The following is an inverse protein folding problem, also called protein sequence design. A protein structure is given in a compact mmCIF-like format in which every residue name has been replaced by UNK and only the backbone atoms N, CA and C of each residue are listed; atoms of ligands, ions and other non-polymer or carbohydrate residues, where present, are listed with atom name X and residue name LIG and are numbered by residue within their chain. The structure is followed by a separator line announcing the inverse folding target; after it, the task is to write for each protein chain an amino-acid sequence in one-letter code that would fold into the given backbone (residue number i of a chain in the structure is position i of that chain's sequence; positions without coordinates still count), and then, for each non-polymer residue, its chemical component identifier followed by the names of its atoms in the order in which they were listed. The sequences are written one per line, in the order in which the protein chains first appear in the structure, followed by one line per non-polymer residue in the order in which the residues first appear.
data_IF_665752698774
#
_entry.id   IF_665752698774
#
_cell.length_a   1.000
_cell.length_b   1.000
_cell.length_c   1.000
_cell.angle_alpha   90.00
_cell.angle_beta   90.00
_cell.angle_gamma   90.00
#
_symmetry.space_group_name_H-M   'P 1'
#
loop_
_entity.id
_entity.type
_entity.pdbx_description
1 polymer ?
#
# COMPACT_ATOMS: atom_id res chain seq x y z
N UNK A 1 35.09 -15.53 -43.18
CA UNK A 1 34.32 -16.19 -43.04
C UNK A 1 33.57 -16.55 -42.26
N UNK A 2 33.42 -16.33 -40.55
CA UNK A 2 32.63 -17.12 -39.75
C UNK A 2 31.36 -16.55 -39.60
N UNK A 3 30.94 -17.55 -38.93
CA UNK A 3 29.33 -17.53 -38.95
C UNK A 3 29.17 -17.33 -37.61
N UNK A 4 28.02 -16.72 -37.03
CA UNK A 4 27.89 -16.58 -35.65
C UNK A 4 26.73 -17.85 -35.21
N UNK A 5 27.31 -18.17 -34.70
CA UNK A 5 26.23 -19.36 -33.88
C UNK A 5 25.28 -19.68 -32.67
N UNK A 6 24.17 -20.19 -32.77
CA UNK A 6 23.52 -20.10 -31.77
C UNK A 6 23.32 -20.79 -30.85
N UNK A 7 23.97 -19.84 -30.00
CA UNK A 7 23.91 -20.10 -28.57
C UNK A 7 22.94 -18.81 -27.37
N UNK A 8 21.90 -18.62 -27.69
CA UNK A 8 21.84 -17.05 -27.27
C UNK A 8 20.36 -17.34 -26.68
N UNK A 9 19.72 -18.62 -27.26
CA UNK A 9 18.19 -19.09 -27.16
C UNK A 9 18.24 -19.76 -25.63
N UNK A 10 19.39 -20.50 -25.28
CA UNK A 10 18.86 -21.28 -24.13
C UNK A 10 18.86 -20.74 -22.97
N UNK A 11 19.84 -19.75 -22.87
CA UNK A 11 20.42 -18.60 -21.62
C UNK A 11 19.25 -17.78 -21.40
N UNK A 12 18.73 -17.10 -22.31
CA UNK A 12 17.14 -16.33 -22.24
C UNK A 12 16.14 -16.98 -21.37
N UNK A 13 15.90 -17.75 -22.17
CA UNK A 13 15.11 -19.24 -21.38
C UNK A 13 14.97 -19.39 -19.74
N UNK A 14 16.28 -19.62 -19.44
CA UNK A 14 16.85 -20.25 -18.06
C UNK A 14 16.81 -18.52 -17.35
N UNK A 15 17.16 -17.21 -17.76
CA UNK A 15 16.48 -16.28 -16.94
C UNK A 15 15.62 -15.98 -16.73
N UNK A 16 14.54 -16.00 -17.72
CA UNK A 16 12.74 -16.23 -17.77
C UNK A 16 12.61 -16.81 -16.52
N UNK A 17 13.22 -18.19 -16.47
CA UNK A 17 12.42 -19.56 -15.31
C UNK A 17 12.53 -18.82 -14.03
N UNK A 18 13.76 -18.54 -14.06
CA UNK A 18 14.65 -17.59 -12.59
C UNK A 18 13.93 -16.38 -12.34
N UNK A 19 13.39 -15.69 -13.10
CA UNK A 19 12.36 -14.61 -12.90
C UNK A 19 11.20 -15.30 -12.21
N UNK A 20 10.41 -16.28 -12.98
CA UNK A 20 9.26 -16.68 -12.72
C UNK A 20 9.32 -17.28 -11.50
N UNK A 21 10.18 -18.34 -11.57
CA UNK A 21 10.42 -19.06 -10.03
C UNK A 21 10.70 -17.95 -8.72
N UNK A 22 10.84 -16.77 -8.91
CA UNK A 22 11.07 -15.68 -7.39
C UNK A 22 10.07 -14.96 -7.91
N UNK A 23 9.38 -14.38 -8.50
CA UNK A 23 7.48 -14.21 -8.37
C UNK A 23 6.88 -14.70 -7.68
N UNK A 24 7.06 -16.08 -8.24
CA UNK A 24 5.74 -16.82 -7.92
C UNK A 24 6.46 -17.42 -6.17
N UNK A 25 8.01 -17.25 -5.89
CA UNK A 25 7.83 -17.47 -4.50
C UNK A 25 7.45 -16.60 -3.64
N UNK A 26 7.56 -14.88 -4.35
CA UNK A 26 7.43 -13.76 -3.29
C UNK A 26 5.99 -13.86 -3.37
N UNK A 27 5.41 -14.20 -4.72
CA UNK A 27 3.46 -14.15 -4.51
C UNK A 27 2.96 -15.36 -3.77
N UNK A 28 3.32 -16.29 -3.40
CA UNK A 28 3.03 -17.39 -2.75
C UNK A 28 3.61 -16.74 -0.79
N UNK A 29 4.79 -16.34 -0.90
CA UNK A 29 4.51 -15.24 0.48
C UNK A 29 3.50 -14.53 0.91
N UNK A 30 3.37 -13.43 0.08
CA UNK A 30 2.58 -12.47 0.57
C UNK A 30 1.00 -12.89 0.32
N UNK A 31 0.94 -14.20 -0.16
CA UNK A 31 -0.48 -14.59 0.11
C UNK A 31 -0.52 -15.75 1.39
N UNK A 32 0.73 -16.13 2.01
CA UNK A 32 0.58 -16.37 3.43
C UNK A 32 0.42 -15.47 3.89
N UNK A 33 1.26 -14.27 4.17
CA UNK A 33 1.25 -12.75 4.77
C UNK A 33 -0.58 -12.73 4.74
N UNK A 34 -0.84 -13.21 3.42
CA UNK A 34 -2.28 -12.55 3.74
C UNK A 34 -3.28 -13.38 4.41
N UNK A 35 -3.14 -14.48 4.76
CA UNK A 35 -3.89 -15.49 5.12
C UNK A 35 -4.53 -15.85 4.24
N UNK A 36 -4.38 -16.05 3.00
CA UNK A 36 -4.76 -17.07 2.35
C UNK A 36 -3.19 -18.09 1.79
N UNK A 37 -4.02 -19.16 3.19
CA UNK A 37 -3.58 -20.15 3.35
C UNK A 37 -3.06 -20.91 2.17
N UNK A 38 -4.53 -21.37 1.22
CA UNK A 38 -4.89 -22.44 0.63
C UNK A 38 -3.91 -21.61 -0.85
N UNK A 39 -4.14 -20.54 -1.11
CA UNK A 39 -3.21 -20.06 -2.43
C UNK A 39 -1.73 -19.96 -1.81
N UNK A 40 -1.32 -19.61 -1.09
CA UNK A 40 0.37 -19.74 -0.04
C UNK A 40 0.69 -21.28 -0.23
N UNK A 41 -0.35 -22.38 -0.13
CA UNK A 41 0.36 -23.80 -0.50
C UNK A 41 0.73 -24.20 -2.14
N UNK A 42 -0.59 -23.59 -2.66
CA UNK A 42 -0.40 -23.72 -4.43
C UNK A 42 1.01 -22.96 -4.71
N UNK A 43 1.13 -21.63 -4.59
CA UNK A 43 2.23 -20.87 -4.89
C UNK A 43 3.43 -21.11 -4.55
N UNK A 44 3.88 -21.87 -3.47
CA UNK A 44 5.08 -22.16 -3.14
C UNK A 44 5.59 -23.39 -3.65
N UNK A 45 4.45 -24.19 -3.32
CA UNK A 45 4.54 -25.69 -4.06
C UNK A 45 5.18 -25.51 -5.69
N UNK A 46 4.28 -24.75 -6.29
CA UNK A 46 4.63 -24.35 -7.89
C UNK A 46 6.07 -23.89 -7.68
N UNK A 47 6.04 -22.80 -7.09
CA UNK A 47 7.52 -21.86 -7.15
C UNK A 47 8.97 -23.10 -6.70
N UNK A 48 8.71 -24.07 -5.48
CA UNK A 48 9.40 -25.28 -5.46
C UNK A 48 9.72 -26.17 -6.05
N UNK A 49 8.66 -26.93 -7.00
CA UNK A 49 9.15 -27.89 -8.16
C UNK A 49 9.50 -26.95 -9.35
N UNK A 50 9.63 -25.80 -9.43
CA UNK A 50 10.29 -24.88 -10.40
C UNK A 50 11.68 -24.61 -10.16
N UNK A 51 12.04 -24.55 -9.18
CA UNK A 51 13.35 -24.41 -8.39
C UNK A 51 13.88 -25.14 -8.84
N UNK A 52 13.32 -26.90 -8.22
CA UNK A 52 14.24 -27.90 -9.29
C UNK A 52 14.21 -28.24 -9.99
N UNK A 53 13.57 -28.11 -10.97
CA UNK A 53 13.47 -28.15 -12.80
C UNK A 53 14.79 -27.39 -13.01
N UNK A 54 15.14 -26.39 -12.30
CA UNK A 54 15.84 -24.49 -12.95
C UNK A 54 17.11 -25.40 -12.34
N UNK A 55 17.64 -25.42 -11.24
CA UNK A 55 18.84 -25.55 -10.38
C UNK A 55 19.80 -26.49 -11.35
N UNK A 56 19.74 -27.49 -11.91
CA UNK A 56 20.74 -28.50 -12.31
C UNK A 56 20.91 -27.79 -13.31
N UNK A 57 20.55 -26.95 -14.14
CA UNK A 57 21.04 -26.12 -15.33
C UNK A 57 21.76 -24.98 -15.17
N UNK A 58 21.75 -24.86 -13.46
CA UNK A 58 22.19 -22.92 -13.17
C UNK A 58 23.71 -23.19 -13.00
N UNK A 59 24.04 -22.06 -13.46
CA UNK A 59 25.75 -21.86 -12.74
C UNK A 59 25.43 -21.84 -10.96
N UNK A 60 26.66 -22.70 -10.69
CA UNK A 60 27.05 -23.46 -8.75
C UNK A 60 26.70 -21.78 -8.10
N UNK A 61 26.73 -20.62 -8.26
CA UNK A 61 26.44 -19.61 -7.72
C UNK A 61 25.13 -19.30 -7.54
N UNK A 62 24.81 -19.28 -8.69
CA UNK A 62 23.27 -19.12 -8.71
C UNK A 62 22.60 -20.49 -8.39
N UNK A 63 22.61 -21.52 -8.43
CA UNK A 63 22.07 -22.49 -8.09
C UNK A 63 21.76 -22.95 -6.45
N UNK A 64 22.72 -22.22 -5.49
CA UNK A 64 23.12 -22.26 -4.42
C UNK A 64 22.45 -21.28 -3.84
N UNK A 65 21.87 -20.34 -4.67
CA UNK A 65 20.89 -19.05 -3.76
C UNK A 65 19.28 -19.09 -4.00
N UNK A 66 19.38 -20.06 -5.12
CA UNK A 66 18.18 -20.84 -5.57
C UNK A 66 17.50 -21.73 -4.92
N UNK A 67 18.63 -22.29 -4.03
CA UNK A 67 18.60 -23.62 -3.34
C UNK A 67 18.43 -23.13 -1.69
N UNK A 68 18.88 -22.27 -1.38
CA UNK A 68 18.43 -21.38 0.21
C UNK A 68 17.22 -20.86 -0.01
N UNK A 69 17.12 -19.99 -0.91
CA UNK A 69 15.51 -19.02 -0.89
C UNK A 69 14.46 -20.96 -1.19
N UNK A 70 14.48 -21.87 -1.93
CA UNK A 70 13.68 -22.54 -2.50
C UNK A 70 13.48 -23.46 -0.82
N UNK A 71 14.49 -23.31 -0.14
CA UNK A 71 14.50 -24.41 1.60
C UNK A 71 13.72 -23.40 2.57
N UNK A 72 13.58 -22.16 2.41
CA UNK A 72 13.01 -21.11 2.96
C UNK A 72 11.60 -21.08 2.79
N UNK A 73 11.21 -21.51 1.50
CA UNK A 73 10.22 -21.33 0.80
C UNK A 73 9.45 -23.02 1.04
N UNK A 74 10.28 -23.85 1.30
CA UNK A 74 9.62 -25.14 1.69
C UNK A 74 9.41 -25.25 3.03
N UNK A 75 10.26 -24.92 3.71
CA UNK A 75 9.68 -24.69 5.21
C UNK A 75 8.32 -24.05 5.79
N UNK A 76 8.06 -22.40 4.89
CA UNK A 76 6.62 -21.97 5.01
C UNK A 76 6.00 -22.78 4.46
N UNK A 77 6.05 -23.46 3.42
CA UNK A 77 5.02 -24.70 2.68
C UNK A 77 4.52 -25.63 3.49
N UNK A 78 5.44 -25.84 4.60
CA UNK A 78 5.06 -27.31 5.53
C UNK A 78 4.14 -26.73 6.86
N UNK A 79 4.63 -24.92 7.22
CA UNK A 79 3.55 -24.14 8.37
C UNK A 79 2.26 -23.71 7.61
N UNK A 80 2.27 -23.62 6.48
CA UNK A 80 0.94 -23.24 5.72
C UNK A 80 0.19 -24.77 5.35
N UNK A 81 0.62 -25.44 5.13
CA UNK A 81 -0.04 -26.92 5.02
C UNK A 81 -0.38 -27.69 6.58
N UNK A 82 0.29 -27.29 7.76
CA UNK A 82 0.23 -27.43 9.02
C UNK A 82 -1.08 -26.94 9.54
N UNK A 83 -1.30 -25.21 9.15
CA UNK A 83 -2.24 -24.58 9.40
C UNK A 83 -3.80 -24.81 8.37
N UNK A 84 -3.33 -25.69 7.35
CA UNK A 84 -4.49 -25.25 6.63
C UNK A 84 -5.47 -26.97 7.17
N UNK A 85 -4.37 -28.02 8.03
CA UNK A 85 -5.10 -29.26 7.86
C UNK A 85 -5.79 -28.90 9.58
N UNK A 86 -5.29 -28.15 10.33
CA UNK A 86 -5.67 -27.39 11.47
C UNK A 86 -7.26 -27.05 11.69
N UNK A 87 -7.25 -26.17 10.16
CA UNK A 87 -8.52 -25.44 9.80
C UNK A 87 -9.90 -26.48 9.04
N UNK A 88 -9.30 -27.87 8.94
CA UNK A 88 -9.79 -28.97 8.36
C UNK A 88 -10.64 -29.28 9.20
N UNK A 89 -9.92 -29.77 10.81
CA UNK A 89 -10.27 -30.51 11.86
C UNK A 89 -11.26 -29.84 12.33
N UNK A 90 -11.13 -28.49 12.75
CA UNK A 90 -12.14 -27.84 13.79
C UNK A 90 -13.56 -27.29 12.61
N UNK A 91 -13.31 -27.49 11.56
CA UNK A 91 -15.14 -27.00 10.27
C UNK A 91 -14.91 -28.44 10.57
N UNK A 92 -15.45 -29.57 10.82
CA UNK A 92 -15.51 -31.06 10.34
C UNK A 92 -17.20 -31.06 12.02
N UNK A 93 -16.33 -30.34 12.87
CA UNK A 93 -17.16 -29.86 14.23
C UNK A 93 -18.51 -28.89 13.88
N UNK A 94 -18.37 -28.31 13.00
CA UNK A 94 -19.39 -27.02 12.96
C UNK A 94 -20.30 -26.98 11.68
N UNK A 95 -20.43 -28.04 11.36
CA UNK A 95 -21.61 -28.43 10.57
C UNK A 95 -22.49 -29.21 10.92
N UNK A 96 -23.63 -28.09 11.47
CA UNK A 96 -25.26 -27.84 11.12
C UNK A 96 -25.12 -26.49 10.85
N UNK A 97 -26.10 -26.54 9.85
CA UNK A 97 -26.49 -25.03 9.38
C UNK A 97 -25.70 -23.47 9.38
N UNK A 98 -25.00 -23.96 7.48
CA UNK A 98 -25.47 -22.54 6.79
C UNK A 98 -24.80 -22.86 5.37
N UNK A 99 -25.96 -22.49 4.66
CA UNK A 99 -25.98 -21.85 3.43
C UNK A 99 -24.89 -21.17 2.61
N UNK A 100 -23.99 -20.79 2.14
CA UNK A 100 -23.49 -19.45 1.97
C UNK A 100 -24.53 -18.76 0.88
N UNK A 101 -24.69 -17.53 2.37
CA UNK A 101 -25.09 -16.16 1.51
C UNK A 101 -24.06 -15.10 1.37
N UNK A 102 -23.53 -14.95 -0.33
CA UNK A 102 -23.04 -13.64 -0.37
C UNK A 102 -23.32 -12.69 0.07
N UNK A 103 -22.70 -12.11 1.61
CA UNK A 103 -23.03 -11.14 2.47
C UNK A 103 -22.74 -9.90 1.81
N UNK A 104 -23.45 -8.57 2.19
CA UNK A 104 -23.17 -7.41 1.41
C UNK A 104 -22.00 -7.27 2.26
N UNK A 105 -20.81 -6.44 1.09
CA UNK A 105 -19.83 -5.87 1.72
C UNK A 105 -20.20 -4.15 2.18
N UNK A 106 -20.43 -3.51 3.83
CA UNK A 106 -20.77 -2.84 4.37
C UNK A 106 -19.68 -1.75 4.32
N UNK A 107 -19.36 -0.93 2.95
CA UNK A 107 -18.30 0.16 3.08
C UNK A 107 -19.03 1.14 3.55
N UNK A 108 -20.35 0.75 3.99
CA UNK A 108 -20.99 2.42 5.15
C UNK A 108 -22.15 1.77 6.07
N UNK A 109 -21.44 1.51 7.56
CA UNK A 109 -22.68 1.21 8.11
C UNK A 109 -22.79 2.54 9.39
N UNK A 110 -24.28 2.38 9.21
CA UNK A 110 -24.98 3.73 9.82
C UNK A 110 -25.14 3.57 11.39
N UNK A 111 -23.74 2.03 12.32
CA UNK A 111 -23.69 1.92 13.05
C UNK A 111 -22.13 2.20 14.12
N UNK A 112 -21.65 2.31 14.56
CA UNK A 112 -20.34 2.38 14.80
C UNK A 112 -20.16 1.08 14.89
N UNK A 113 -19.23 0.47 13.96
CA UNK A 113 -18.56 -0.62 14.51
C UNK A 113 -18.01 -1.35 15.63
N UNK A 114 -18.35 -2.62 16.10
CA UNK A 114 -17.51 -2.95 17.42
C UNK A 114 -16.18 -3.51 17.50
N UNK A 115 -15.79 -3.05 16.37
CA UNK A 115 -14.17 -3.11 16.17
C UNK A 115 -13.76 -2.02 15.67
N UNK A 116 -14.43 -0.61 15.72
CA UNK A 116 -13.18 0.72 15.33
C UNK A 116 -12.86 1.13 16.76
N UNK A 117 -11.54 1.72 16.14
CA UNK A 117 -10.53 2.19 17.57
C UNK A 117 -10.67 3.71 17.23
N UNK A 118 -11.01 4.04 18.22
CA UNK A 118 -11.31 5.84 18.66
C UNK A 118 -10.01 6.23 18.54
N UNK A 119 -9.52 7.05 17.27
CA UNK A 119 -8.39 8.56 17.86
C UNK A 119 -7.92 8.93 19.13
N UNK A 120 -6.95 8.87 19.17
CA UNK A 120 -6.31 9.04 20.54
C UNK A 120 -7.07 10.76 20.70
N UNK A 121 -7.04 10.79 22.04
CA UNK A 121 -8.05 12.32 22.43
C UNK A 121 -6.01 13.49 22.28
N UNK A 122 -5.30 13.00 22.30
CA UNK A 122 -3.79 13.85 21.77
C UNK A 122 -4.21 14.28 20.32
N UNK A 123 -4.33 15.44 19.79
CA UNK A 123 -4.43 15.90 18.99
C UNK A 123 -3.43 15.80 17.91
N UNK A 124 -1.96 15.70 18.62
CA UNK A 124 -0.87 15.59 18.47
C UNK A 124 -0.23 13.88 18.03
N UNK A 125 -1.16 12.57 18.38
CA UNK A 125 -0.97 11.49 17.79
C UNK A 125 -2.24 10.91 17.02
N UNK A 126 -3.04 11.52 16.34
CA UNK A 126 -4.28 11.56 15.60
C UNK A 126 -3.44 11.04 13.92
N UNK A 127 -2.25 11.41 13.94
CA UNK A 127 -1.77 11.65 12.22
C UNK A 127 -0.98 9.84 12.19
N UNK A 128 -0.79 9.44 13.34
CA UNK A 128 0.16 8.44 13.56
C UNK A 128 -1.32 7.23 13.74
N UNK A 129 -2.44 7.68 14.73
CA UNK A 129 -3.47 6.34 14.19
C UNK A 129 -3.98 6.43 13.36
N UNK A 130 -4.10 7.72 12.25
CA UNK A 130 -4.76 7.53 11.04
C UNK A 130 -3.93 6.69 9.77
N UNK A 131 -2.38 7.22 9.84
CA UNK A 131 -1.73 6.35 9.22
C UNK A 131 -1.58 4.63 9.89
N UNK A 132 -1.92 4.25 11.02
CA UNK A 132 -1.60 2.88 11.23
C UNK A 132 -3.60 2.26 10.71
N UNK A 133 -4.54 2.85 10.56
CA UNK A 133 -5.69 2.58 9.94
C UNK A 133 -5.39 2.95 8.30
N UNK A 134 -5.19 3.96 8.15
CA UNK A 134 -4.91 3.48 6.34
C UNK A 134 -3.93 2.26 6.27
N UNK A 135 -2.73 2.01 6.62
CA UNK A 135 -1.93 1.02 6.71
C UNK A 135 -3.05 -0.26 6.57
N UNK A 136 -3.87 -0.75 7.56
CA UNK A 136 -4.58 -1.67 7.81
C UNK A 136 -5.85 -1.93 7.08
N UNK A 137 -5.63 -0.95 6.28
CA UNK A 137 -7.19 -0.99 5.52
C UNK A 137 -6.37 -1.00 3.46
N UNK A 138 -4.73 -0.74 3.54
CA UNK A 138 -3.99 -1.11 2.25
C UNK A 138 -4.18 -1.94 2.27
N UNK A 139 -3.58 -2.76 3.25
CA UNK A 139 -3.10 -4.28 3.45
C UNK A 139 -4.30 -5.75 3.78
N UNK A 140 -5.60 -5.16 3.97
CA UNK A 140 -6.83 -6.21 4.47
C UNK A 140 -8.17 -5.00 4.74
N UNK A 141 -8.45 -5.25 5.54
CA UNK A 141 -9.67 -4.55 6.01
C UNK A 141 -9.54 -3.51 6.88
N UNK A 142 -9.74 -2.32 6.79
CA UNK A 142 -9.56 -1.47 8.03
C UNK A 142 -10.77 -0.43 8.07
N UNK A 143 -11.46 0.05 9.20
CA UNK A 143 -11.74 1.44 9.34
C UNK A 143 -11.52 2.74 9.43
N UNK A 144 -11.92 3.48 9.28
CA UNK A 144 -11.03 4.57 8.72
C UNK A 144 -11.83 5.91 9.56
N UNK A 145 -13.25 5.62 9.62
CA UNK A 145 -14.38 6.81 10.50
C UNK A 145 -15.26 5.58 11.01
N UNK A 146 -15.61 5.75 11.72
CA UNK A 146 -16.81 5.02 12.40
C UNK A 146 -18.11 4.43 11.49
N UNK A 147 -17.97 4.82 10.35
CA UNK A 147 -19.08 4.43 9.23
C UNK A 147 -18.46 3.76 7.72
N UNK A 148 -17.11 4.73 7.74
CA UNK A 148 -16.50 4.00 6.55
C UNK A 148 -15.24 2.35 7.05
N UNK A 149 -15.51 1.50 6.64
CA UNK A 149 -14.73 0.66 6.23
C UNK A 149 -14.05 0.26 4.65
N UNK A 150 -12.92 0.83 4.16
CA UNK A 150 -11.96 0.47 3.51
C UNK A 150 -11.48 -1.21 2.98
N UNK A 151 -11.93 -1.91 1.83
CA UNK A 151 -11.23 -3.48 2.29
C UNK A 151 -9.92 -2.75 1.11
N UNK A 152 -9.04 -3.89 0.93
CA UNK A 152 -7.72 -3.75 0.06
C UNK A 152 -7.85 -3.31 -1.24
N UNK A 153 -8.55 -4.41 -1.56
CA UNK A 153 -9.43 -4.83 -3.13
C UNK A 153 -10.29 -3.08 -4.11
N UNK A 154 -10.64 -2.42 -2.52
CA UNK A 154 -10.81 -1.06 -2.94
C UNK A 154 -10.17 0.28 -3.40
N UNK A 155 -8.36 -0.12 -3.01
CA UNK A 155 -7.43 0.68 -3.14
C UNK A 155 -6.71 0.39 -4.37
N UNK A 156 -7.24 -1.42 -4.85
CA UNK A 156 -6.68 -1.44 -6.27
C UNK A 156 -7.64 -2.35 -7.23
N UNK A 157 -8.79 -1.80 -6.82
CA UNK A 157 -9.95 -2.11 -7.86
C UNK A 157 -9.50 -1.43 -9.59
N UNK A 158 -9.93 -2.20 -10.29
CA UNK A 158 -9.95 -2.01 -12.04
C UNK A 158 -10.61 -0.91 -12.06
N UNK A 159 -9.51 0.27 -12.88
CA UNK A 159 -9.93 1.90 -12.99
C UNK A 159 -10.42 2.53 -12.26
N UNK A 160 -10.34 2.56 -11.21
CA UNK A 160 -9.71 3.39 -9.81
C UNK A 160 -8.76 4.74 -10.02
N UNK A 161 -8.07 3.98 -10.40
CA UNK A 161 -6.98 5.50 -11.42
C UNK A 161 -7.67 6.52 -11.93
N UNK A 162 -8.78 6.23 -12.34
CA UNK A 162 -9.45 7.35 -13.12
C UNK A 162 -10.57 8.21 -12.30
N UNK A 163 -10.30 7.83 -10.89
CA UNK A 163 -11.57 8.46 -9.92
C UNK A 163 -10.33 9.46 -8.93
N UNK A 164 -9.45 9.33 -9.08
CA UNK A 164 -7.74 9.74 -8.30
C UNK A 164 -7.72 10.73 -8.85
N UNK A 165 -6.97 11.68 -8.53
CA UNK A 165 -6.85 13.04 -9.23
C UNK A 165 -4.85 12.95 -8.53
N UNK A 166 -4.24 13.56 -9.56
CA UNK A 166 -2.93 14.15 -9.49
C UNK A 166 -2.23 12.82 -8.97
N UNK A 167 -2.45 11.43 -9.65
CA UNK A 167 -2.03 10.27 -9.26
C UNK A 167 0.02 10.42 -8.91
N UNK A 168 0.29 11.09 -10.26
CA UNK A 168 2.01 10.98 -10.41
C UNK A 168 2.56 12.17 -9.07
N UNK A 169 2.05 12.73 -9.01
CA UNK A 169 2.42 14.16 -8.11
C UNK A 169 2.35 13.30 -6.85
N UNK A 170 0.79 12.78 -6.58
CA UNK A 170 1.11 12.04 -4.83
C UNK A 170 1.98 11.09 -4.70
N UNK A 171 2.31 10.08 -5.73
CA UNK A 171 3.52 9.55 -5.68
C UNK A 171 4.72 9.57 -4.95
N UNK A 172 5.04 11.15 -6.42
CA UNK A 172 6.25 11.77 -6.39
C UNK A 172 6.86 12.24 -4.63
N UNK A 173 5.43 12.77 -4.51
CA UNK A 173 5.57 13.73 -2.95
C UNK A 173 5.60 12.26 -1.80
N UNK A 174 4.82 11.23 -2.01
CA UNK A 174 4.97 10.27 -1.02
C UNK A 174 6.64 9.61 -1.38
N UNK A 175 7.19 9.55 -2.62
CA UNK A 175 8.27 8.84 -2.23
C UNK A 175 9.07 10.06 -1.70
N UNK A 176 8.80 11.30 -1.88
CA UNK A 176 10.23 12.27 -1.22
C UNK A 176 9.80 12.13 0.18
N UNK A 177 8.63 11.97 0.89
CA UNK A 177 8.46 12.17 2.62
C UNK A 177 9.13 10.56 3.10
N UNK A 178 8.81 9.36 2.14
CA UNK A 178 9.22 8.22 2.63
C UNK A 178 10.94 8.52 2.91
N UNK A 179 11.70 9.25 1.86
CA UNK A 179 13.09 9.16 1.81
C UNK A 179 13.48 10.23 2.78
N UNK A 180 12.73 10.85 3.05
CA UNK A 180 12.95 12.28 4.00
C UNK A 180 12.46 12.03 6.10
N UNK A 181 11.76 10.71 5.82
CA UNK A 181 11.59 9.52 6.94
C UNK A 181 12.48 8.90 6.94
N UNK A 182 13.09 8.05 6.29
CA UNK A 182 13.78 6.80 6.33
C UNK A 182 15.18 6.98 7.17
N UNK A 183 15.99 8.01 7.99
CA UNK A 183 16.65 8.33 8.63
C UNK A 183 15.96 7.70 10.14
N UNK A 184 14.63 8.17 10.31
CA UNK A 184 13.58 8.57 11.21
C UNK A 184 13.89 7.04 12.17
N UNK A 185 13.58 6.16 11.31
CA UNK A 185 13.52 4.52 11.80
C UNK A 185 14.45 4.06 12.42
N UNK A 186 16.05 4.69 12.40
CA UNK A 186 16.89 3.55 13.13
C UNK A 186 17.39 5.44 14.07
N UNK A 187 17.12 6.53 14.62
CA UNK A 187 17.04 7.15 15.07
C UNK A 187 16.52 6.98 16.91
N UNK A 188 17.38 7.38 17.44
CA UNK A 188 17.48 6.96 19.31
C UNK A 188 17.34 8.49 19.95
N UNK A 189 16.53 8.72 21.27
CA UNK A 189 16.38 10.23 21.38
C UNK A 189 18.06 10.61 21.96
N UNK A 190 18.91 9.13 22.96
CA UNK A 190 20.18 9.58 23.27
C UNK A 190 21.26 9.94 22.33
N UNK A 191 20.90 9.82 21.11
CA UNK A 191 21.86 9.60 20.28
C UNK A 191 22.54 10.61 19.64
N UNK A 192 24.12 11.18 20.10
CA UNK A 192 24.77 12.51 19.60
C UNK A 192 24.43 13.07 18.04
N UNK A 193 24.07 14.12 18.01
CA UNK A 193 23.13 15.04 16.82
C UNK A 193 22.02 14.66 16.47
N UNK A 194 21.31 13.96 17.40
CA UNK A 194 19.85 13.78 17.07
C UNK A 194 19.14 14.71 16.67
N UNK A 195 18.69 15.92 17.37
CA UNK A 195 18.47 17.22 17.30
C UNK A 195 18.59 17.70 15.77
N UNK A 196 20.15 17.86 15.07
CA UNK A 196 20.44 18.12 13.92
C UNK A 196 19.50 16.86 12.78
N UNK A 197 20.18 16.01 12.84
CA UNK A 197 19.41 14.78 12.06
C UNK A 197 18.11 14.98 12.03
N UNK A 198 16.90 15.02 13.21
CA UNK A 198 15.57 15.38 13.22
C UNK A 198 15.61 16.78 12.31
N UNK A 199 16.24 17.63 12.36
CA UNK A 199 15.86 19.14 11.55
C UNK A 199 16.38 18.71 9.80
N UNK A 200 17.27 17.84 9.64
CA UNK A 200 17.52 17.62 8.38
C UNK A 200 16.27 16.91 7.98
N UNK A 201 15.18 15.77 8.70
CA UNK A 201 14.33 15.58 8.37
C UNK A 201 13.22 15.75 7.85
N UNK A 202 13.29 17.59 8.90
CA UNK A 202 11.69 18.35 9.20
C UNK A 202 12.71 19.29 7.82
N UNK A 203 13.31 19.62 7.36
CA UNK A 203 13.67 20.54 6.67
C UNK A 203 13.50 19.73 4.96
N UNK A 204 13.75 18.23 4.82
CA UNK A 204 13.41 17.37 3.63
C UNK A 204 12.31 17.32 3.50
N UNK A 205 11.21 16.93 5.08
CA UNK A 205 9.91 16.92 4.63
C UNK A 205 9.17 17.88 4.14
N UNK A 206 9.51 19.56 4.92
CA UNK A 206 8.65 20.47 4.51
C UNK A 206 9.30 21.00 2.99
N UNK A 207 10.34 20.64 2.32
CA UNK A 207 10.57 20.79 1.04
C UNK A 207 9.69 19.88 -0.12
N UNK A 208 9.24 18.82 0.52
CA UNK A 208 8.40 17.87 -0.27
C UNK A 208 6.96 18.54 0.04
N UNK A 209 6.41 18.77 0.89
CA UNK A 209 5.46 19.45 1.02
C UNK A 209 5.56 20.68 0.44
N UNK A 210 5.98 21.77 0.07
CA UNK A 210 6.37 22.43 -0.36
C UNK A 210 6.26 22.75 -1.76
N UNK A 211 6.85 21.66 -2.43
CA UNK A 211 7.44 21.04 -3.97
C UNK A 211 5.52 20.34 -4.29
N UNK A 212 5.10 19.49 -3.61
CA UNK A 212 3.43 19.57 -4.15
C UNK A 212 2.20 20.50 -3.43
N UNK A 213 2.34 21.26 -2.92
CA UNK A 213 1.66 22.53 -2.27
C UNK A 213 1.28 22.86 -3.77
N UNK A 214 2.81 23.65 -4.73
CA UNK A 214 2.99 24.30 -5.77
C UNK A 214 2.34 23.85 -7.12
N UNK A 215 2.74 22.33 -7.11
CA UNK A 215 1.68 21.76 -7.92
C UNK A 215 0.18 21.56 -7.72
N UNK A 216 -0.34 21.75 -6.75
CA UNK A 216 -1.87 21.52 -6.02
C UNK A 216 -2.02 22.73 -6.50
N UNK A 217 -1.63 23.73 -5.94
CA UNK A 217 -2.12 25.14 -6.43
C UNK A 217 -1.86 26.04 -7.82
N UNK A 218 -0.91 25.69 -8.45
CA UNK A 218 -1.05 26.03 -10.27
C UNK A 218 -1.76 25.13 -10.90
N UNK A 219 -2.39 23.60 -10.24
CA UNK A 219 -3.52 23.25 -10.99
C UNK A 219 -4.62 23.18 -10.77
N UNK A 220 -5.13 23.80 -8.98
CA UNK A 220 -5.88 24.35 -8.84
C UNK A 220 -7.06 25.45 -9.96
N UNK A 221 -5.83 26.57 -10.53
CA UNK A 221 -6.25 27.39 -11.64
C UNK A 221 -6.43 26.18 -12.96
N UNK A 222 -5.63 25.38 -12.88
CA UNK A 222 -5.98 25.06 -14.68
C UNK A 222 -7.12 23.92 -14.76
N UNK A 223 -7.60 23.35 -13.79
CA UNK A 223 -8.77 22.33 -13.58
C UNK A 223 -10.27 23.35 -13.02
N UNK A 224 -10.19 24.72 -12.77
CA UNK A 224 -10.91 25.38 -12.91
C UNK A 224 -11.75 25.63 -14.93
N UNK A 225 -10.17 26.01 -15.48
CA UNK A 225 -10.26 26.11 -16.58
C UNK A 225 -10.78 24.90 -17.64
N UNK A 226 -9.99 23.90 -17.25
CA UNK A 226 -10.22 22.61 -18.02
C UNK A 226 -11.56 21.93 -17.84
N UNK A 227 -12.38 22.04 -16.48
CA UNK A 227 -13.43 21.79 -16.01
C UNK A 227 -14.61 22.58 -16.96
N UNK A 228 -14.36 24.04 -17.16
CA UNK A 228 -15.16 24.71 -18.31
C UNK A 228 -15.06 24.24 -19.90
N UNK A 229 -13.80 23.41 -19.85
CA UNK A 229 -13.65 23.36 -21.27
C UNK A 229 -14.00 21.90 -21.30
N UNK A 230 -14.07 21.13 -20.39
CA UNK A 230 -14.73 19.69 -20.76
C UNK A 230 -16.04 19.69 -20.59
N UNK A 231 -16.78 20.59 -20.06
CA UNK A 231 -17.73 20.54 -20.14
C UNK A 231 -18.64 21.44 -21.54
N UNK A 232 -17.74 21.64 -22.23
CA UNK A 232 -18.17 21.64 -23.42
C UNK A 232 -17.75 20.72 -24.53
N UNK A 233 -16.77 20.19 -23.98
CA UNK A 233 -16.34 19.09 -24.98
C UNK A 233 -16.61 17.68 -24.82
N UNK A 234 -17.42 17.76 -23.30
CA UNK A 234 -18.13 16.23 -23.21
C UNK A 234 -18.99 15.78 -24.40
N UNK A 235 -19.86 16.50 -24.91
CA UNK A 235 -20.27 16.83 -25.92
C UNK A 235 -20.34 16.43 -26.77
N UNK A 236 -18.71 16.47 -27.86
CA UNK A 236 -17.91 16.37 -28.43
C UNK A 236 -17.60 15.00 -28.59
N UNK A 237 -17.11 14.20 -27.89
CA UNK A 237 -15.60 13.42 -27.30
C UNK A 237 -16.40 12.11 -26.79
N UNK A 238 -17.49 11.53 -26.96
CA UNK A 238 -18.05 10.76 -26.57
C UNK A 238 -17.36 9.28 -27.44
N UNK A 239 -16.76 9.09 -28.54
CA UNK A 239 -16.42 8.67 -29.77
C UNK A 239 -14.47 8.49 -29.59
N UNK A 240 -13.82 9.65 -28.66
CA UNK A 240 -12.47 9.46 -28.34
C UNK A 240 -11.58 9.05 -27.22
N UNK A 241 -12.98 8.15 -26.61
CA UNK A 241 -12.47 7.58 -24.98
C UNK A 241 -11.14 6.87 -25.44
N UNK A 242 -10.87 6.03 -26.31
CA UNK A 242 -9.62 4.94 -26.46
C UNK A 242 -8.28 6.05 -26.22
N UNK A 243 -8.56 7.00 -27.06
CA UNK A 243 -7.18 7.74 -27.25
C UNK A 243 -6.38 8.74 -26.04
N UNK A 244 -7.76 9.25 -25.15
CA UNK A 244 -7.00 9.96 -23.96
C UNK A 244 -7.04 9.16 -22.61
N UNK A 245 -7.45 7.56 -22.33
CA UNK A 245 -6.71 6.64 -21.73
C UNK A 245 -5.54 5.90 -22.14
N UNK A 246 -5.25 5.93 -23.40
CA UNK A 246 -3.71 5.26 -23.83
C UNK A 246 -2.57 6.77 -23.49
N UNK A 247 -3.52 7.71 -23.71
CA UNK A 247 -2.03 9.13 -23.39
C UNK A 247 -2.02 8.84 -21.38
N UNK A 248 -3.00 8.70 -21.23
CA UNK A 248 -3.09 8.87 -19.32
C UNK A 248 -2.39 7.84 -19.24
N UNK A 249 -2.46 6.61 -20.04
CA UNK A 249 -1.73 5.77 -19.72
C UNK A 249 -0.03 5.38 -19.30
N UNK A 250 0.55 6.26 -20.52
CA UNK A 250 2.06 6.11 -20.92
C UNK A 250 2.73 7.44 -19.60
N UNK A 251 2.23 8.07 -18.96
CA UNK A 251 2.85 8.89 -18.24
C UNK A 251 2.74 9.09 -17.10
N UNK A 252 1.86 8.70 -16.18
CA UNK A 252 1.43 8.74 -14.77
C UNK A 252 1.52 6.65 -13.63
N UNK A 253 2.32 7.48 -12.62
CA UNK A 253 2.92 6.52 -11.73
C UNK A 253 1.08 5.58 -11.66
N UNK A 254 1.22 3.74 -11.75
CA UNK A 254 -0.19 3.40 -11.65
C UNK A 254 -0.35 3.39 -10.23
N UNK A 255 -1.20 2.94 -10.25
CA UNK A 255 -2.48 3.04 -8.66
C UNK A 255 -1.70 2.16 -8.03
N UNK A 256 -0.93 1.21 -7.87
CA UNK A 256 -0.56 0.36 -7.67
C UNK A 256 0.78 0.47 -6.80
N UNK A 257 1.92 1.37 -7.53
CA UNK A 257 2.95 2.27 -7.45
C UNK A 257 2.39 3.29 -5.90
N UNK A 258 1.48 3.83 -6.64
CA UNK A 258 0.99 4.87 -5.61
C UNK A 258 0.69 4.47 -4.31
N UNK A 259 -0.46 3.49 -4.23
CA UNK A 259 -0.68 2.63 -3.08
C UNK A 259 0.20 1.90 -2.01
N UNK A 260 1.35 1.43 -2.93
CA UNK A 260 2.46 0.71 -2.37
C UNK A 260 3.70 1.72 -1.36
N UNK A 261 3.96 3.30 -2.40
CA UNK A 261 4.24 4.12 -1.91
C UNK A 261 3.63 4.42 -0.31
N UNK A 262 1.84 4.64 -0.57
CA UNK A 262 1.03 5.40 0.53
C UNK A 262 1.33 4.09 1.33
N UNK A 263 1.52 2.81 1.80
CA UNK A 263 1.82 2.07 2.55
C UNK A 263 2.66 2.12 2.93
N UNK A 264 3.91 2.36 2.18
CA UNK A 264 5.60 2.48 2.58
C UNK A 264 5.19 3.68 3.98
N UNK A 265 5.27 4.80 3.49
CA UNK A 265 4.94 6.31 4.46
C UNK A 265 3.85 6.12 6.03
N UNK A 266 3.23 5.01 5.44
CA UNK A 266 1.81 4.48 6.68
C UNK A 266 2.81 3.85 7.77
N UNK A 267 3.75 2.72 7.45
CA UNK A 267 5.42 2.39 8.02
C UNK A 267 5.99 3.00 8.61
N UNK A 268 6.56 4.37 7.33
CA UNK A 268 7.54 5.09 7.91
C UNK A 268 6.69 6.04 9.11
N UNK A 269 5.45 6.44 9.34
CA UNK A 269 4.90 7.11 10.23
C UNK A 269 5.25 6.46 11.74
N UNK A 270 5.43 5.10 12.32
CA UNK A 270 5.24 4.52 12.88
C UNK A 270 6.93 4.89 13.61
N UNK A 271 8.21 5.08 12.85
CA UNK A 271 9.26 5.24 13.29
C UNK A 271 9.40 7.10 13.80
N UNK A 272 8.36 7.66 13.62
CA UNK A 272 7.79 9.33 13.93
C UNK A 272 7.38 8.88 15.03
N UNK A 273 6.19 8.70 15.68
CA UNK A 273 5.43 8.68 16.56
C UNK A 273 6.12 7.56 17.68
N UNK A 274 6.82 6.91 17.45
CA UNK A 274 7.70 6.20 18.73
C UNK A 274 8.99 7.48 19.15
N UNK A 275 9.69 7.98 18.20
CA UNK A 275 10.33 9.27 18.81
C UNK A 275 9.47 10.03 19.65
N UNK A 276 8.50 10.60 19.21
CA UNK A 276 7.39 11.36 20.19
C UNK A 276 7.21 10.62 21.32
N UNK A 277 6.52 9.29 21.56
CA UNK A 277 7.03 8.58 22.73
C UNK A 277 8.39 8.54 23.65
N UNK A 278 9.43 8.01 22.67
CA UNK A 278 10.20 8.47 23.48
C UNK A 278 10.95 9.58 23.88
N UNK A 279 10.75 10.67 22.90
CA UNK A 279 11.39 12.22 23.85
C UNK A 279 10.39 12.54 25.47
N UNK A 280 8.97 12.71 25.02
CA UNK A 280 8.42 12.69 25.86
C UNK A 280 8.32 11.65 27.80
N UNK A 281 8.78 10.52 27.43
CA UNK A 281 9.25 9.66 28.36
C UNK A 281 10.84 9.90 28.77
N UNK A 282 11.70 10.88 28.04
CA UNK A 282 12.70 10.99 28.37
C UNK A 282 12.56 12.15 28.97
N UNK A 283 11.66 13.18 28.71
CA UNK A 283 11.34 14.66 29.44
C UNK A 283 10.85 14.47 31.18
N UNK A 284 9.78 13.31 31.22
CA UNK A 284 9.25 13.06 32.30
C UNK A 284 10.46 12.54 33.31
N UNK A 285 11.36 11.80 33.06
CA UNK A 285 12.35 11.03 33.76
C UNK A 285 13.81 12.13 34.19
N UNK A 286 13.53 13.06 33.26
CA UNK A 286 14.72 13.83 33.66
C UNK A 286 14.09 15.15 34.08
N UNK A 287 14.34 15.46 35.71
CA UNK A 287 13.81 16.30 36.45
C UNK A 287 13.99 17.50 36.56
N UNK A 288 14.97 18.06 35.29
CA UNK A 288 15.75 19.30 34.85
C UNK A 288 15.38 19.19 32.99
N UNK A 289 14.46 20.33 33.03
CA UNK A 289 14.38 20.49 31.48
C UNK A 289 15.59 20.75 30.95
N UNK A 290 16.09 20.20 30.02
CA UNK A 290 16.85 20.18 28.97
C UNK A 290 16.10 20.99 27.91
N UNK A 291 16.71 22.61 27.52
CA UNK A 291 16.21 22.87 26.20
C UNK A 291 16.06 22.02 25.15
N UNK A 292 16.89 20.93 24.79
CA UNK A 292 17.01 20.02 24.22
C UNK A 292 15.67 19.13 24.14
N UNK A 293 15.11 18.96 24.46
CA UNK A 293 13.93 17.93 24.65
C UNK A 293 13.02 18.96 24.20
N UNK A 294 12.46 20.02 24.50
CA UNK A 294 11.48 20.53 23.94
C UNK A 294 11.72 21.30 22.42
N UNK A 295 12.83 21.38 22.03
CA UNK A 295 13.32 21.64 20.51
C UNK A 295 13.07 20.51 19.94
N UNK A 296 13.44 19.15 20.09
CA UNK A 296 13.00 17.38 19.72
C UNK A 296 11.22 17.56 19.55
N UNK A 297 10.94 18.00 20.45
CA UNK A 297 9.37 17.64 20.73
C UNK A 297 8.81 18.31 19.43
N UNK A 298 9.27 19.59 19.49
CA UNK A 298 8.79 21.01 18.65
C UNK A 298 8.72 20.17 16.41
N UNK A 299 10.40 19.38 16.83
CA UNK A 299 10.95 19.10 15.48
C UNK A 299 9.70 18.05 14.93
N UNK A 300 9.33 17.13 15.96
CA UNK A 300 8.38 15.85 15.82
C UNK A 300 7.05 16.38 15.40
N UNK A 301 6.59 17.40 16.12
CA UNK A 301 5.73 18.03 15.75
C UNK A 301 5.18 18.74 14.27
N UNK A 302 6.65 19.37 14.10
CA UNK A 302 6.54 19.73 12.61
C UNK A 302 6.51 19.10 11.37
N UNK A 303 7.04 17.41 11.54
CA UNK A 303 7.08 16.34 10.84
C UNK A 303 5.55 15.82 11.13
N UNK A 304 4.81 15.62 12.38
CA UNK A 304 3.44 15.20 12.39
C UNK A 304 2.23 16.16 11.51
N UNK A 305 2.48 17.56 11.70
CA UNK A 305 1.97 18.50 10.84
C UNK A 305 1.95 18.32 9.41
N UNK A 306 2.48 17.75 8.82
CA UNK A 306 3.64 17.66 6.90
C UNK A 306 2.14 16.76 6.72
N UNK A 307 2.72 15.28 7.54
CA UNK A 307 1.70 14.19 7.94
C UNK A 307 0.46 14.19 7.53
N UNK A 308 -0.23 14.93 8.91
CA UNK A 308 -1.45 15.26 8.86
C UNK A 308 -2.20 15.91 7.45
N UNK A 309 -1.59 17.29 7.30
CA UNK A 309 -2.04 18.38 6.20
C UNK A 309 -2.03 17.81 4.94
N UNK A 310 -0.88 16.86 4.30
CA UNK A 310 -0.75 16.25 2.82
C UNK A 310 -1.35 15.29 3.02
N UNK A 311 -0.33 13.84 3.47
CA UNK A 311 -0.53 12.67 3.17
C UNK A 311 -1.71 11.65 4.00
N UNK A 312 -2.16 12.16 5.24
CA UNK A 312 -3.36 12.06 5.41
C UNK A 312 -4.63 12.31 5.49
N UNK A 313 -4.22 13.31 4.79
CA UNK A 313 -5.46 14.19 4.34
C UNK A 313 -5.61 13.86 2.91
N UNK A 314 -5.27 13.58 2.16
CA UNK A 314 -5.64 13.33 0.63
C UNK A 314 -5.90 11.84 0.58
N UNK A 315 -5.08 10.88 1.36
CA UNK A 315 -5.08 9.45 1.50
C UNK A 315 -6.61 9.19 1.95
N UNK A 316 -6.85 9.37 2.69
CA UNK A 316 -8.85 9.62 3.26
C UNK A 316 -9.73 10.18 2.68
N UNK A 317 -9.18 10.95 1.60
CA UNK A 317 -10.17 11.59 0.82
C UNK A 317 -10.49 10.51 -0.85
N UNK A 318 -8.74 9.89 -0.82
CA UNK A 318 -8.49 8.98 -1.74
C UNK A 318 -9.97 7.91 -1.80
N UNK A 319 -9.70 7.45 -0.60
CA UNK A 319 -10.20 6.18 0.18
C UNK A 319 -11.64 6.20 0.35
N UNK A 320 -11.88 7.61 0.34
CA UNK A 320 -13.77 7.98 0.18
C UNK A 320 -13.98 8.01 -1.34
N UNK A 321 -13.15 8.41 -1.84
CA UNK A 321 -13.68 8.52 -3.90
C UNK A 321 -13.72 6.93 -4.49
N UNK A 322 -12.77 5.93 -4.02
CA UNK A 322 -12.40 4.89 -3.96
C UNK A 322 -13.94 3.30 -3.70
N UNK A 323 -14.30 4.01 -2.17
CA UNK A 323 -14.91 3.46 -1.54
C UNK A 323 -16.69 3.79 -2.59
N UNK A 324 -16.84 5.47 -2.46
CA UNK A 324 -17.94 5.63 -3.73
C UNK A 324 -18.33 5.07 -4.84
N UNK A 325 -16.96 5.20 -5.22
CA UNK A 325 -17.29 4.73 -6.78
C UNK A 325 -17.58 3.36 -6.68
N UNK A 326 -17.06 1.77 -5.74
CA UNK A 326 -16.92 1.03 -5.47
C UNK A 326 -19.19 0.42 -5.31
N UNK A 327 -19.26 1.16 -4.33
CA UNK A 327 -20.15 1.26 -4.23
C UNK A 327 -21.36 1.56 -5.20
N UNK A 328 -21.05 2.84 -6.45
CA UNK A 328 -21.71 3.24 -7.60
C UNK A 328 -21.82 1.96 -8.46
N UNK A 329 -20.50 1.29 -8.56
CA UNK A 329 -21.16 0.61 -9.78
C UNK A 329 -21.84 -0.84 -9.48
N UNK A 330 -21.54 -1.18 -7.92
CA UNK A 330 -22.73 -2.31 -7.44
C UNK A 330 -24.07 -2.21 -7.67
N UNK A 331 -23.95 -0.62 -7.50
CA UNK A 331 -25.61 0.04 -7.73
C UNK A 331 -26.07 -0.05 -9.36
N UNK A 332 -25.01 0.14 -10.06
CA UNK A 332 -25.46 0.06 -11.67
C UNK A 332 -25.08 -1.58 -12.34
N UNK A 333 -24.36 -2.35 -11.25
CA UNK A 333 -24.69 -3.91 -11.89
C UNK A 333 -26.26 -4.48 -11.22
N UNK A 334 -26.77 -4.15 -10.02
CA UNK A 334 -27.87 -4.86 -9.44
C UNK A 334 -29.18 -4.01 -10.90
N UNK A 335 -29.24 -3.17 -10.66
CA UNK A 335 -30.20 -2.15 -11.63
C UNK A 335 -30.46 -2.08 -12.91
N UNK A 336 -29.25 -3.18 -13.73
CA UNK A 336 -28.95 -3.93 -15.17
C UNK A 336 -29.80 -5.46 -14.53
N UNK A 337 -31.53 -5.83 -14.82
CA UNK A 337 -32.25 -6.74 -14.94
C UNK A 337 -31.51 -7.63 -16.33
N UNK A 338 -31.01 -8.91 -15.58
CA UNK A 338 -30.91 -9.55 -16.83
C UNK A 338 -31.95 -9.88 -18.14
N UNK A 339 -32.30 -8.94 -18.58
CA UNK A 339 -33.35 -9.36 -19.62
C UNK A 339 -32.34 -9.86 -20.70
N UNK A 340 -32.65 -11.46 -20.42
CA UNK A 340 -32.34 -12.62 -21.65
C UNK A 340 -33.09 -12.86 -22.30
N UNK A 341 -33.36 -12.28 -23.30
CA UNK A 341 -34.58 -12.56 -24.53
C UNK A 341 -34.28 -14.03 -24.89
N UNK A 342 -34.55 -14.88 -24.21
CA UNK A 342 -34.65 -16.17 -25.11
C UNK A 342 -35.75 -15.94 -25.89
#
# INVERSE_FOLDING_TARGET
METPGPMTSGAAALRHALVHVILTMEAGIEADRQGRTADAVALLRSACNMADAIVPALPSAHATVVNRRSVAARSRLAAAQATLAAAEDDEADAIDGATLQLGPIETFSAKPASRYVEPPASALRRPFWLLQQLSASIQGTGWLTPTLRVDKTIWLQDGGASVLSFLADKTRFLEALCRALEPVAAMTVSQPGFVEELDRCVVAAAKAARAFEEVASQEDGRVEQLGRLERGMRSLLSKSRGVLKTWNMQQESSQGTYVAWAFRLCNAGAGVERLLLDAHAAQDATSRRETSWDDAIDRIHRLSSVLLRGPCRFLLEDALLLADRAVSERKSTISRPNVHWV
#
